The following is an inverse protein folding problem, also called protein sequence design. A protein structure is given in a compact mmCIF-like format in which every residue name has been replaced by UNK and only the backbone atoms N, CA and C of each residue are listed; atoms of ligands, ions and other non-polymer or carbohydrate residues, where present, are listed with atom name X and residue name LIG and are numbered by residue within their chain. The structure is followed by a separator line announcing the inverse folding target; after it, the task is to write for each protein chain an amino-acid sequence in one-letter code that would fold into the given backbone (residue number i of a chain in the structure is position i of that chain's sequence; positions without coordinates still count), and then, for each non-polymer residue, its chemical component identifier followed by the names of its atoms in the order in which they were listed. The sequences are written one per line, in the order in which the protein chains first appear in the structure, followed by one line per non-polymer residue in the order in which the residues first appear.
data_IF_795007670847
#
_entry.id   IF_795007670847
#
_cell.length_a   1.000
_cell.length_b   1.000
_cell.length_c   1.000
_cell.angle_alpha   90.00
_cell.angle_beta   90.00
_cell.angle_gamma   90.00
#
_symmetry.space_group_name_H-M   'P 1'
#
loop_
_entity.id
_entity.type
_entity.pdbx_description
1 polymer ?
#
# COMPACT_ATOMS: atom_id res chain seq x y z
N UNK A 1 -28.70 63.35 6.19
CA UNK A 1 -29.90 62.93 4.85
C UNK A 1 -29.61 61.69 4.70
N UNK A 2 -30.80 60.83 5.04
CA UNK A 2 -31.20 59.44 4.27
C UNK A 2 -30.51 58.65 2.82
N UNK A 3 -30.27 57.46 2.84
CA UNK A 3 -30.90 56.01 2.30
C UNK A 3 -29.94 55.68 1.52
N UNK A 4 -30.19 54.16 1.92
CA UNK A 4 -30.42 53.10 1.00
C UNK A 4 -29.06 52.77 0.28
N UNK A 5 -28.80 51.23 0.11
CA UNK A 5 -29.11 49.71 0.44
C UNK A 5 -27.94 49.00 -0.14
N UNK A 6 -27.54 47.96 -0.07
CA UNK A 6 -27.62 46.47 -0.65
C UNK A 6 -26.57 45.85 0.47
N UNK A 7 -27.48 44.93 0.90
CA UNK A 7 -27.01 43.21 1.14
C UNK A 7 -26.34 42.51 0.26
N UNK A 8 -25.45 41.93 0.23
CA UNK A 8 -25.17 40.74 -0.41
C UNK A 8 -23.84 40.06 0.14
N UNK A 9 -24.12 38.86 1.32
CA UNK A 9 -23.87 37.50 0.97
C UNK A 9 -23.21 36.71 0.37
N UNK A 10 -22.29 36.00 0.91
CA UNK A 10 -21.53 34.77 0.55
C UNK A 10 -20.08 34.07 1.43
N UNK A 11 -20.72 33.33 2.23
CA UNK A 11 -20.54 32.10 2.79
C UNK A 11 -18.57 31.82 2.71
N UNK A 12 -17.99 31.63 3.39
CA UNK A 12 -16.52 30.62 3.73
C UNK A 12 -16.88 28.96 3.44
N UNK A 13 -16.49 28.97 2.05
CA UNK A 13 -16.44 27.31 1.81
C UNK A 13 -15.20 26.92 2.62
N UNK A 14 -15.88 26.02 2.96
CA UNK A 14 -14.60 24.89 3.82
C UNK A 14 -14.40 24.07 2.77
N UNK A 15 -13.12 24.45 2.34
CA UNK A 15 -11.94 23.44 1.54
C UNK A 15 -11.56 21.97 2.19
N UNK A 16 -12.32 20.81 1.99
CA UNK A 16 -11.81 20.07 1.78
C UNK A 16 -10.77 19.39 1.78
N UNK A 17 -9.55 19.29 2.21
CA UNK A 17 -8.21 18.50 1.38
C UNK A 17 -8.50 17.53 1.27
N UNK A 18 -9.10 17.01 -0.07
CA UNK A 18 -9.09 15.57 -0.02
C UNK A 18 -7.06 15.10 -0.66
N UNK A 19 -6.74 14.51 0.78
CA UNK A 19 -5.02 14.05 0.65
C UNK A 19 -5.72 13.14 -0.64
N UNK A 20 -5.37 13.01 -2.22
CA UNK A 20 -5.00 11.81 -3.32
C UNK A 20 -3.57 11.53 -2.29
N UNK A 21 -3.77 10.06 -2.40
CA UNK A 21 -2.23 9.59 -2.24
C UNK A 21 -2.10 9.22 -4.20
N UNK A 22 -1.58 9.98 -4.26
CA UNK A 22 -0.47 9.59 -6.01
C UNK A 22 -0.06 8.54 -6.13
N UNK A 23 -0.92 7.31 -6.82
CA UNK A 23 0.02 6.02 -6.85
C UNK A 23 0.54 6.21 -8.00
N UNK A 24 1.53 5.85 -8.41
CA UNK A 24 2.38 5.93 -9.93
C UNK A 24 2.10 4.37 -10.74
N UNK A 25 0.76 4.67 -11.47
CA UNK A 25 0.76 3.90 -12.28
C UNK A 25 1.84 3.77 -13.22
N UNK A 26 3.18 2.26 -12.78
CA UNK A 26 3.59 2.18 -13.72
C UNK A 26 2.66 1.39 -14.94
N UNK A 27 2.70 1.87 -16.41
CA UNK A 27 2.08 0.83 -17.78
C UNK A 27 2.15 -0.47 -17.31
N UNK A 28 1.07 -1.08 -17.08
CA UNK A 28 1.07 -2.67 -16.14
C UNK A 28 0.29 -3.22 -17.41
N UNK A 29 0.67 -4.64 -17.28
CA UNK A 29 0.16 -5.51 -18.50
C UNK A 29 -0.72 -6.42 -17.64
N UNK A 30 -2.30 -5.29 -16.56
CA UNK A 30 -2.70 -5.52 -15.96
C UNK A 30 -2.19 -6.48 -14.51
N UNK A 31 -1.33 -6.30 -14.15
CA UNK A 31 -0.74 -6.71 -12.88
C UNK A 31 -0.76 -5.88 -11.31
N UNK A 32 -1.60 -5.97 -11.16
CA UNK A 32 -1.75 -4.61 -9.62
C UNK A 32 -1.34 -5.30 -8.34
N UNK A 33 -0.80 -4.37 -7.54
CA UNK A 33 -0.50 -4.57 -6.14
C UNK A 33 -0.95 -3.42 -5.11
N UNK A 34 -1.70 -3.49 -4.52
CA UNK A 34 -2.47 -3.12 -3.26
C UNK A 34 -1.86 -3.14 -1.84
N UNK A 35 -2.44 -2.33 -0.82
CA UNK A 35 -2.27 -2.75 0.75
C UNK A 35 -3.23 -2.15 1.21
N UNK A 36 -4.03 -2.85 1.99
CA UNK A 36 -4.85 -1.93 3.03
C UNK A 36 -4.21 -0.66 4.07
N UNK A 37 -4.68 0.15 3.97
CA UNK A 37 -4.14 1.26 4.63
C UNK A 37 -3.89 1.16 6.18
N UNK A 38 -4.35 0.07 6.76
CA UNK A 38 -3.94 -0.20 8.04
C UNK A 38 -2.96 -1.51 8.50
N UNK A 39 -2.25 -1.99 9.20
CA UNK A 39 -1.64 -3.01 9.55
C UNK A 39 -1.45 -2.99 11.07
N UNK A 40 -1.96 -4.81 11.69
CA UNK A 40 -1.73 -4.98 12.79
C UNK A 40 -0.45 -5.09 13.24
N UNK A 41 -0.08 -4.73 14.42
CA UNK A 41 1.43 -4.58 14.77
C UNK A 41 1.41 -5.28 16.23
N UNK A 42 1.85 -6.71 16.22
CA UNK A 42 1.98 -7.31 17.57
C UNK A 42 3.25 -7.44 17.85
N UNK A 43 3.42 -6.87 19.20
CA UNK A 43 4.98 -7.42 20.31
C UNK A 43 5.46 -6.90 19.49
N UNK A 44 5.39 -5.48 18.70
CA UNK A 44 6.30 -4.67 18.20
C UNK A 44 7.89 -5.28 17.25
N UNK A 45 7.07 -6.45 17.02
CA UNK A 45 7.67 -7.57 16.50
C UNK A 45 7.37 -7.93 15.47
N UNK A 46 5.92 -8.33 15.28
CA UNK A 46 5.16 -8.74 13.45
C UNK A 46 3.87 -7.84 13.15
N UNK A 47 4.43 -7.85 12.08
CA UNK A 47 3.72 -6.57 11.36
C UNK A 47 2.68 -7.46 10.25
N UNK A 48 1.44 -7.44 10.74
CA UNK A 48 0.40 -8.12 9.54
C UNK A 48 -0.34 -7.57 9.04
N UNK A 49 -0.72 -7.76 7.87
CA UNK A 49 -1.51 -6.76 6.85
C UNK A 49 -2.16 -7.47 5.52
N UNK A 50 -3.30 -6.99 4.85
CA UNK A 50 -3.80 -7.45 4.06
C UNK A 50 -3.45 -6.56 2.56
N UNK A 51 -2.79 -7.66 1.47
CA UNK A 51 -2.51 -6.87 0.35
C UNK A 51 -3.55 -7.22 -0.67
N UNK A 52 -3.75 -6.36 -1.80
CA UNK A 52 -4.81 -7.08 -2.63
C UNK A 52 -3.98 -7.19 -3.95
N UNK A 53 -4.11 -8.13 -4.80
CA UNK A 53 -3.32 -8.71 -5.97
C UNK A 53 -4.45 -8.47 -6.98
N UNK A 54 -4.21 -7.76 -8.39
CA UNK A 54 -5.17 -8.01 -9.26
C UNK A 54 -3.88 -8.30 -10.66
N UNK A 55 -4.63 -9.30 -11.53
CA UNK A 55 -3.54 -9.79 -12.55
C UNK A 55 -4.57 -10.70 -13.87
N UNK A 56 -4.45 -10.66 -14.69
CA UNK A 56 -4.64 -11.40 -16.03
C UNK A 56 -5.06 -13.08 -15.49
N UNK A 57 -6.31 -13.15 -15.84
CA UNK A 57 -6.24 -14.66 -15.59
C UNK A 57 -5.71 -15.66 -16.07
N UNK A 58 -5.09 -16.64 -15.32
CA UNK A 58 -3.68 -17.90 -16.23
C UNK A 58 -2.30 -17.13 -15.85
N UNK A 59 -2.05 -16.48 -15.48
CA UNK A 59 -1.02 -15.77 -14.94
C UNK A 59 -0.11 -16.44 -14.03
N UNK A 60 0.82 -16.39 -14.08
CA UNK A 60 1.59 -17.61 -12.45
C UNK A 60 2.31 -16.46 -12.19
N UNK A 61 1.94 -16.00 -10.54
CA UNK A 61 2.79 -14.96 -10.10
C UNK A 61 4.54 -15.82 -9.40
N UNK A 62 5.08 -15.16 -9.11
CA UNK A 62 6.40 -15.62 -8.75
C UNK A 62 6.40 -15.14 -7.43
N UNK A 63 6.30 -15.55 -6.11
CA UNK A 63 6.42 -15.23 -4.91
C UNK A 63 7.56 -14.03 -4.99
N UNK A 64 7.50 -13.26 -4.06
CA UNK A 64 8.32 -11.98 -3.70
C UNK A 64 8.46 -11.01 -2.91
N UNK A 65 9.65 -10.38 -2.00
CA UNK A 65 9.61 -9.56 -0.93
C UNK A 65 8.60 -8.49 -0.68
N UNK A 66 8.01 -8.63 0.55
CA UNK A 66 7.38 -7.35 0.91
C UNK A 66 8.22 -6.73 2.06
N UNK A 67 8.66 -5.74 2.64
CA UNK A 67 9.16 -4.74 3.17
C UNK A 67 8.66 -3.80 3.72
N UNK A 68 8.56 -3.71 5.41
CA UNK A 68 7.90 -2.34 5.83
C UNK A 68 8.81 -1.80 6.64
N UNK A 69 9.00 -0.38 6.34
CA UNK A 69 10.33 0.54 6.77
C UNK A 69 9.40 2.00 7.87
N UNK A 70 10.02 1.86 9.46
CA UNK A 70 9.39 2.93 9.77
C UNK A 70 10.63 3.94 10.66
N UNK A 71 10.49 4.99 10.87
CA UNK A 71 11.26 6.28 11.07
C UNK A 71 10.80 5.46 12.59
N UNK A 72 11.99 5.10 13.29
CA UNK A 72 12.25 5.47 15.09
C UNK A 72 13.30 6.33 15.39
N UNK A 73 12.97 7.30 16.07
CA UNK A 73 13.92 8.00 16.42
C UNK A 73 15.23 8.46 15.30
N UNK A 74 16.22 8.09 15.71
CA UNK A 74 17.48 8.17 14.75
C UNK A 74 17.70 6.93 13.64
N UNK A 75 16.90 6.09 13.53
CA UNK A 75 16.77 5.18 12.77
C UNK A 75 15.96 4.32 12.54
N UNK A 76 15.89 3.47 11.45
CA UNK A 76 14.70 2.93 10.91
C UNK A 76 14.48 1.45 11.41
N UNK A 77 13.31 1.27 11.70
CA UNK A 77 12.64 0.10 12.00
C UNK A 77 12.58 -0.85 10.86
N UNK A 78 12.80 -1.93 10.69
CA UNK A 78 12.60 -2.46 9.33
C UNK A 78 11.90 -4.49 9.38
N UNK A 79 11.14 -4.29 8.55
CA UNK A 79 10.39 -6.13 8.37
C UNK A 79 10.34 -6.30 7.36
N UNK A 80 10.53 -7.63 6.66
CA UNK A 80 10.21 -8.04 5.91
C UNK A 80 9.70 -9.41 6.00
N UNK A 81 8.98 -9.94 4.68
CA UNK A 81 7.91 -10.88 4.35
C UNK A 81 7.98 -11.46 2.99
N UNK A 82 7.05 -12.22 2.84
CA UNK A 82 6.90 -12.67 1.38
C UNK A 82 5.54 -12.69 0.87
N UNK A 83 5.49 -12.55 -0.15
CA UNK A 83 4.09 -12.51 -0.98
C UNK A 83 3.89 -13.92 -1.57
N UNK A 84 2.89 -14.92 -1.13
CA UNK A 84 2.96 -16.42 -1.45
C UNK A 84 2.82 -16.24 -2.93
N UNK A 85 3.08 -17.71 -3.62
CA UNK A 85 3.12 -18.06 -4.76
C UNK A 85 1.18 -18.05 -5.21
N UNK A 86 0.93 -17.54 -6.27
CA UNK A 86 -0.41 -17.96 -6.41
C UNK A 86 -0.72 -17.93 -8.11
N UNK A 87 -1.95 -18.67 -8.86
CA UNK A 87 -2.35 -18.14 -9.86
C UNK A 87 -3.48 -17.00 -9.99
N UNK A 88 -3.31 -16.19 -11.10
CA UNK A 88 -4.30 -15.47 -11.37
C UNK A 88 -5.46 -15.53 -11.86
N UNK A 89 -6.39 -15.50 -10.89
CA UNK A 89 -7.90 -15.90 -11.32
C UNK A 89 -8.71 -14.68 -12.42
N UNK A 90 -7.85 -13.89 -12.92
CA UNK A 90 -8.53 -12.47 -13.88
C UNK A 90 -9.43 -11.33 -12.22
N UNK A 91 -9.30 -12.04 -11.08
CA UNK A 91 -9.88 -11.14 -10.75
C UNK A 91 -9.39 -10.09 -9.22
N UNK A 92 -9.68 -9.40 -8.70
CA UNK A 92 -9.23 -8.99 -7.49
C UNK A 92 -8.61 -10.29 -6.51
N UNK A 93 -7.49 -10.61 -6.05
CA UNK A 93 -6.89 -11.41 -4.79
C UNK A 93 -6.28 -11.01 -3.15
N UNK A 94 -7.41 -11.38 -2.37
CA UNK A 94 -6.91 -10.90 -1.25
C UNK A 94 -5.80 -11.89 -0.42
N UNK A 95 -4.62 -11.46 -0.01
CA UNK A 95 -3.53 -11.65 0.48
C UNK A 95 -3.01 -11.31 1.59
N UNK A 96 -3.32 -12.21 2.65
CA UNK A 96 -2.57 -11.98 4.18
C UNK A 96 -0.86 -12.18 3.79
N UNK A 97 -0.53 -10.90 4.57
CA UNK A 97 1.08 -10.87 4.76
C UNK A 97 1.44 -10.46 6.07
N UNK A 98 2.54 -11.70 6.83
CA UNK A 98 3.26 -11.41 8.12
C UNK A 98 4.69 -11.13 7.67
N UNK A 99 4.96 -9.81 8.13
CA UNK A 99 6.37 -9.59 8.42
C UNK A 99 7.07 -9.49 9.60
N UNK A 100 7.94 -9.63 9.82
CA UNK A 100 8.93 -9.76 10.85
C UNK A 100 10.13 -9.11 11.25
N UNK A 101 10.13 -8.52 12.19
CA UNK A 101 11.08 -7.19 12.51
C UNK A 101 12.20 -7.57 12.43
N UNK A 102 13.52 -6.90 11.62
CA UNK A 102 14.87 -7.23 12.20
C UNK A 102 15.37 -7.43 13.39
N UNK A 103 15.77 -8.36 13.48
CA UNK A 103 16.08 -8.53 15.38
C UNK A 103 17.54 -7.62 15.81
N UNK A 104 18.42 -7.35 14.74
CA UNK A 104 18.98 -6.17 14.99
C UNK A 104 18.91 -4.78 14.85
N UNK A 105 17.37 -4.44 14.65
CA UNK A 105 16.93 -3.10 14.12
C UNK A 105 16.21 -2.52 15.46
N UNK A 106 16.12 -1.31 15.60
CA UNK A 106 14.90 -0.91 16.65
C UNK A 106 13.54 -1.23 16.03
N UNK A 107 12.57 -1.74 17.64
CA UNK A 107 11.17 -1.86 17.74
C UNK A 107 10.08 -1.24 16.70
N UNK A 108 9.47 -1.56 16.25
CA UNK A 108 8.20 -0.76 15.15
C UNK A 108 7.39 -0.27 16.61
N UNK A 109 6.70 0.52 16.07
CA UNK A 109 6.45 1.64 17.02
C UNK A 109 4.35 1.71 16.28
N UNK A 110 3.46 1.75 17.03
CA UNK A 110 2.28 2.24 16.09
C UNK A 110 2.46 3.88 16.29
N UNK A 111 1.87 4.01 14.42
CA UNK A 111 2.07 5.18 14.06
C UNK A 111 2.23 4.83 12.08
N UNK A 112 2.88 5.82 11.61
CA UNK A 112 2.93 5.45 10.18
C UNK A 112 4.20 4.46 9.80
N UNK A 113 4.12 3.56 9.13
CA UNK A 113 5.14 3.50 8.26
C UNK A 113 5.29 2.95 6.96
N UNK A 114 6.32 2.56 5.74
CA UNK A 114 5.88 2.87 4.36
C UNK A 114 6.02 1.06 4.22
N UNK A 115 5.64 0.90 3.75
CA UNK A 115 5.21 -0.87 2.75
C UNK A 115 5.81 -0.49 1.35
N UNK A 116 6.88 -1.26 0.91
CA UNK A 116 7.15 -1.77 -0.24
C UNK A 116 6.57 -2.65 -0.70
N UNK A 117 6.85 -3.58 -1.98
CA UNK A 117 6.16 -4.67 -2.29
C UNK A 117 5.66 -4.74 -3.61
N UNK A 118 6.31 -5.52 -4.36
CA UNK A 118 6.34 -5.95 -5.81
C UNK A 118 6.05 -7.44 -5.97
N UNK A 119 5.33 -7.98 -6.87
CA UNK A 119 5.76 -9.60 -7.68
C UNK A 119 5.02 -8.92 -9.39
N UNK A 120 6.25 -10.13 -9.70
CA UNK A 120 5.99 -10.55 -11.17
C UNK A 120 4.92 -11.67 -11.69
N UNK A 121 4.15 -11.43 -12.74
CA UNK A 121 2.97 -12.68 -13.09
C UNK A 121 3.51 -12.94 -14.44
N UNK A 122 3.38 -14.06 -14.59
CA UNK A 122 3.89 -14.34 -16.44
C UNK A 122 3.19 -15.32 -16.74
N UNK A 123 2.66 -15.32 -18.41
CA UNK A 123 1.49 -16.38 -18.95
C UNK A 123 3.00 -17.22 -20.18
N UNK A 124 3.00 -18.23 -19.34
CA UNK A 124 3.50 -19.43 -20.07
C UNK A 124 2.85 -19.57 -21.84
N UNK A 125 2.01 -19.33 -21.71
CA UNK A 125 0.88 -19.69 -23.10
C UNK A 125 1.90 -18.19 -24.26
N UNK A 126 2.16 -17.02 -23.85
CA UNK A 126 1.62 -16.15 -24.58
C UNK A 126 3.49 -15.40 -24.53
N UNK A 127 4.12 -16.15 -23.17
CA UNK A 127 5.07 -15.60 -23.02
C UNK A 127 5.45 -14.51 -22.66
N UNK A 128 4.21 -13.27 -21.68
CA UNK A 128 4.09 -12.46 -21.45
C UNK A 128 4.57 -11.80 -19.97
N UNK A 129 4.67 -11.01 -19.81
CA UNK A 129 4.92 -10.50 -17.78
C UNK A 129 4.57 -9.31 -17.75
N UNK A 130 3.79 -9.57 -16.38
CA UNK A 130 3.73 -7.58 -16.19
C UNK A 130 4.43 -8.11 -14.52
N UNK A 131 4.40 -6.66 -14.17
CA UNK A 131 4.60 -6.72 -12.49
C UNK A 131 3.70 -5.46 -11.51
N UNK A 132 2.99 -6.01 -10.23
CA UNK A 132 2.81 -5.79 -9.61
C UNK A 132 3.75 -5.09 -8.83
N UNK A 133 3.19 -3.54 -8.80
CA UNK A 133 4.05 -3.13 -7.20
C UNK A 133 3.15 -1.99 -6.22
N UNK A 134 3.65 -1.80 -5.16
CA UNK A 134 3.10 -0.47 -4.39
C UNK A 134 4.63 -0.46 -3.45
N UNK A 135 4.39 1.02 -3.53
CA UNK A 135 5.32 1.85 -2.45
C UNK A 135 4.25 3.23 -1.38
N UNK A 136 3.52 2.43 -0.57
CA UNK A 136 3.07 3.68 0.36
C UNK A 136 2.81 3.60 1.09
N UNK A 137 2.39 4.63 1.94
CA UNK A 137 1.97 4.60 3.34
C UNK A 137 0.86 4.10 4.16
N UNK A 138 1.15 2.83 5.62
CA UNK A 138 0.24 2.41 6.31
C UNK A 138 0.18 2.80 7.79
N UNK A 139 -0.66 2.49 8.43
CA UNK A 139 -0.83 2.95 9.94
C UNK A 139 -0.85 1.33 10.55
N UNK A 140 0.47 1.78 11.35
CA UNK A 140 0.20 0.51 12.72
C UNK A 140 -0.18 0.51 13.44
N UNK A 141 -1.31 -0.28 14.24
CA UNK A 141 -2.02 -0.16 14.89
C UNK A 141 -1.92 -1.29 16.43
#
# INVERSE_FOLDING_TARGET
MSKLVRAALIIPTLAILAVSSATVAMADNGVNLSVEPNATLTARLEVQMTMTASCPAGWYTMGSSVVVEQAVGKSIAHASGYLPYFQCTGTDQVLSVILLADPSGPAFKKGTAIVSGWFPAYDYTTFTSGVGSVITPVKLK
#
